data_IF_604006910559
#
_entry.id   IF_604006910559
#
_cell.length_a   1.000
_cell.length_b   1.000
_cell.length_c   1.000
_cell.angle_alpha   90.00
_cell.angle_beta   90.00
_cell.angle_gamma   90.00
#
_symmetry.space_group_name_H-M   'P 1'
#
loop_
_entity.id
_entity.type
_entity.pdbx_description
1 polymer ?
#
# COMPACT_ATOMS: atom_id res chain seq x y z
N UNK A 1 -15.65 -31.70 -44.19
CA UNK A 1 -14.94 -32.11 -43.48
C UNK A 1 -13.32 -31.62 -44.03
N UNK A 2 -12.54 -30.41 -43.20
CA UNK A 2 -13.04 -30.54 -41.57
C UNK A 2 -11.91 -29.39 -41.35
N UNK A 3 -12.63 -28.21 -41.22
CA UNK A 3 -11.73 -26.65 -41.03
C UNK A 3 -12.62 -26.26 -40.38
N UNK A 4 -12.45 -26.44 -39.17
CA UNK A 4 -13.42 -25.62 -37.72
C UNK A 4 -12.31 -26.26 -36.21
N UNK A 5 -11.40 -26.81 -36.33
CA UNK A 5 -11.03 -26.76 -35.22
C UNK A 5 -9.95 -25.93 -34.78
N UNK A 6 -9.45 -24.91 -35.47
CA UNK A 6 -8.61 -23.73 -35.53
C UNK A 6 -8.89 -22.84 -34.67
N UNK A 7 -10.29 -22.52 -34.31
CA UNK A 7 -10.69 -21.49 -33.62
C UNK A 7 -11.39 -21.76 -32.02
N UNK A 8 -11.54 -22.72 -31.56
CA UNK A 8 -11.41 -23.44 -30.42
C UNK A 8 -10.27 -23.56 -29.38
N UNK A 9 -9.45 -23.57 -29.79
CA UNK A 9 -8.20 -23.56 -29.20
C UNK A 9 -7.68 -22.42 -28.57
N UNK A 10 -8.25 -21.13 -28.18
CA UNK A 10 -7.82 -19.89 -27.73
C UNK A 10 -8.91 -19.25 -26.89
N UNK A 11 -9.72 -19.95 -26.48
CA UNK A 11 -10.71 -19.95 -25.36
C UNK A 11 -10.51 -19.80 -24.04
N UNK A 12 -9.77 -19.36 -23.29
CA UNK A 12 -10.12 -19.53 -21.80
C UNK A 12 -8.67 -19.72 -21.02
N UNK A 13 -7.90 -19.93 -21.27
CA UNK A 13 -6.65 -19.98 -20.26
C UNK A 13 -6.24 -18.74 -19.76
N UNK A 14 -6.80 -18.61 -18.41
CA UNK A 14 -6.08 -17.12 -18.29
C UNK A 14 -4.23 -16.83 -18.46
N UNK A 15 -3.82 -16.50 -19.45
CA UNK A 15 -2.16 -16.37 -19.74
C UNK A 15 -1.70 -15.95 -18.25
N UNK A 16 -1.07 -16.77 -18.05
CA UNK A 16 -0.16 -15.79 -17.09
C UNK A 16 0.72 -15.12 -17.56
N UNK A 17 0.43 -13.49 -17.13
CA UNK A 17 1.28 -12.39 -17.86
C UNK A 17 2.89 -13.03 -17.37
N UNK A 18 3.46 -12.40 -18.16
CA UNK A 18 5.01 -12.86 -18.55
C UNK A 18 5.92 -12.39 -16.94
N UNK A 19 6.87 -13.79 -16.49
CA UNK A 19 7.11 -13.44 -15.21
C UNK A 19 7.79 -12.32 -15.15
N UNK A 20 8.28 -11.58 -16.25
CA UNK A 20 9.25 -10.06 -16.54
C UNK A 20 8.14 -9.11 -15.84
N UNK A 21 7.36 -8.79 -16.25
CA UNK A 21 5.85 -7.61 -15.77
C UNK A 21 5.56 -7.64 -14.49
N UNK A 22 5.49 -8.85 -13.62
CA UNK A 22 5.47 -9.16 -12.34
C UNK A 22 6.61 -8.00 -11.56
N UNK A 23 7.57 -9.06 -12.06
CA UNK A 23 9.06 -8.79 -11.31
C UNK A 23 8.97 -7.37 -11.51
N UNK A 24 9.12 -6.27 -12.36
CA UNK A 24 9.46 -4.96 -13.04
C UNK A 24 8.09 -4.20 -12.07
N UNK A 25 6.70 -4.50 -11.99
CA UNK A 25 6.09 -3.80 -11.05
C UNK A 25 6.52 -4.39 -9.53
N UNK A 26 6.79 -5.30 -9.04
CA UNK A 26 7.38 -5.33 -7.68
C UNK A 26 8.59 -4.36 -7.36
N UNK A 27 9.54 -4.11 -8.28
CA UNK A 27 10.41 -3.46 -8.65
C UNK A 27 10.26 -2.07 -8.31
N UNK A 28 9.38 -1.99 -9.03
CA UNK A 28 8.78 -0.49 -9.06
C UNK A 28 8.48 0.25 -8.04
N UNK A 29 7.36 -0.49 -7.25
CA UNK A 29 7.05 -0.36 -5.69
C UNK A 29 8.02 -0.65 -4.78
N UNK A 30 8.84 -1.20 -4.62
CA UNK A 30 9.60 -1.03 -3.39
C UNK A 30 11.15 -0.28 -3.96
N UNK A 31 10.69 0.49 -4.97
CA UNK A 31 12.24 1.55 -4.96
C UNK A 31 11.52 2.92 -5.32
N UNK A 32 9.94 2.78 -5.39
CA UNK A 32 9.24 3.55 -4.51
C UNK A 32 9.23 3.94 -3.22
N UNK A 33 8.64 2.82 -2.37
CA UNK A 33 8.95 3.09 -0.88
C UNK A 33 10.34 3.21 -0.22
N UNK A 34 11.13 2.70 -0.93
CA UNK A 34 12.56 3.13 -1.00
C UNK A 34 13.08 4.51 -0.39
N UNK A 35 12.72 5.12 -1.65
CA UNK A 35 12.53 6.75 -1.74
C UNK A 35 12.34 7.66 -0.85
N UNK A 36 10.71 7.32 -0.57
CA UNK A 36 9.93 7.44 0.45
C UNK A 36 10.45 7.47 1.78
N UNK A 37 11.04 6.55 2.37
CA UNK A 37 11.69 5.74 3.56
C UNK A 37 12.75 6.97 3.66
N UNK A 38 13.58 6.89 2.80
CA UNK A 38 14.75 7.82 2.88
C UNK A 38 14.80 9.36 2.77
N UNK A 39 13.54 9.56 2.08
CA UNK A 39 12.99 11.22 2.67
C UNK A 39 12.69 11.45 3.86
N UNK A 40 12.07 10.30 5.18
CA UNK A 40 11.57 10.58 5.92
C UNK A 40 12.58 10.56 7.28
N UNK A 41 13.68 9.62 6.41
CA UNK A 41 15.09 9.46 7.22
C UNK A 41 15.45 10.92 7.11
N UNK A 42 15.69 11.41 6.31
CA UNK A 42 16.48 12.59 6.04
C UNK A 42 15.38 13.64 6.94
N UNK A 43 14.26 14.12 6.87
CA UNK A 43 13.19 14.57 7.52
C UNK A 43 13.64 15.14 9.40
N UNK A 44 13.73 13.59 9.46
CA UNK A 44 13.75 13.11 10.67
C UNK A 44 15.15 13.71 11.25
N UNK A 45 16.50 13.52 10.51
CA UNK A 45 17.81 13.97 10.71
C UNK A 45 17.94 15.52 11.18
N UNK A 46 17.22 16.17 9.90
CA UNK A 46 17.19 17.70 10.16
C UNK A 46 16.35 18.32 11.55
N UNK A 47 15.53 17.40 11.69
CA UNK A 47 13.98 18.28 12.81
C UNK A 47 13.93 17.57 13.64
N UNK A 48 15.22 16.70 14.22
CA UNK A 48 15.59 15.76 15.74
C UNK A 48 15.88 16.78 16.71
N UNK A 49 15.92 18.34 16.61
CA UNK A 49 16.08 19.26 17.59
C UNK A 49 15.13 20.46 17.72
N UNK A 50 14.01 20.35 16.94
CA UNK A 50 13.11 21.36 16.75
C UNK A 50 11.80 20.85 17.82
N UNK A 51 11.60 21.68 18.75
CA UNK A 51 10.72 21.58 20.12
C UNK A 51 9.27 21.88 19.15
N UNK A 52 8.38 20.60 18.76
CA UNK A 52 6.54 20.73 18.77
C UNK A 52 6.07 20.35 19.74
N UNK A 53 4.95 20.65 19.66
CA UNK A 53 3.72 20.96 20.95
C UNK A 53 3.33 19.15 20.84
N UNK A 54 3.50 18.64 19.57
CA UNK A 54 3.23 16.94 19.72
C UNK A 54 4.64 16.26 19.14
N UNK A 55 5.19 15.37 19.76
CA UNK A 55 6.16 14.20 19.48
C UNK A 55 5.71 13.61 17.55
N UNK A 56 5.62 14.40 16.67
CA UNK A 56 5.62 14.13 15.40
C UNK A 56 6.73 13.67 14.80
N UNK A 57 8.08 13.65 15.37
CA UNK A 57 9.11 12.59 15.15
C UNK A 57 8.85 11.48 15.55
N UNK A 58 8.65 10.90 16.60
CA UNK A 58 7.88 9.35 16.64
C UNK A 58 7.21 8.92 15.86
N UNK A 59 6.12 9.49 14.62
CA UNK A 59 5.28 8.89 14.24
C UNK A 59 6.24 8.85 12.80
N UNK A 60 7.38 9.65 12.72
CA UNK A 60 8.42 9.32 11.35
C UNK A 60 9.18 8.23 11.55
N UNK A 61 9.35 8.26 13.29
CA UNK A 61 10.24 6.99 13.30
C UNK A 61 9.91 5.36 12.99
N UNK A 62 8.43 5.77 13.28
CA UNK A 62 7.64 4.72 13.27
C UNK A 62 7.27 4.14 11.91
N UNK A 63 7.17 5.53 10.79
CA UNK A 63 6.96 4.52 10.02
C UNK A 63 8.15 4.42 8.93
N UNK A 64 9.47 4.55 9.38
CA UNK A 64 10.97 3.84 8.58
C UNK A 64 10.62 2.63 9.76
N UNK A 65 10.17 2.45 10.74
CA UNK A 65 10.53 1.34 11.59
C UNK A 65 9.03 0.21 10.65
N UNK A 66 8.41 0.83 10.15
CA UNK A 66 7.06 -0.09 9.39
C UNK A 66 7.67 -0.35 8.25
N UNK A 67 8.68 0.27 7.36
CA UNK A 67 9.13 0.14 5.81
C UNK A 67 10.50 -1.26 5.95
N UNK A 68 11.18 -0.89 7.21
CA UNK A 68 12.23 -1.78 6.74
C UNK A 68 12.06 -3.81 7.28
N UNK A 69 11.34 -3.52 8.24
CA UNK A 69 11.35 -4.84 8.94
C UNK A 69 9.91 -5.56 7.95
N UNK A 70 8.65 -4.92 7.34
CA UNK A 70 7.44 -5.56 6.66
C UNK A 70 8.33 -6.26 5.70
N UNK A 71 9.29 -6.18 4.91
CA UNK A 71 9.94 -6.15 3.92
C UNK A 71 10.37 -7.41 4.39
N UNK A 72 11.33 -7.58 5.11
CA UNK A 72 12.39 -8.77 5.92
C UNK A 72 11.08 -9.97 6.58
N UNK A 73 10.59 -9.01 7.49
CA UNK A 73 9.75 -10.79 8.15
C UNK A 73 8.92 -10.99 7.49
N UNK A 74 8.32 -10.11 6.42
CA UNK A 74 7.49 -11.29 5.21
C UNK A 74 8.30 -12.38 5.00
N UNK A 75 9.65 -11.97 4.44
CA UNK A 75 10.01 -12.84 3.57
C UNK A 75 11.09 -13.81 4.52
N UNK A 76 11.15 -13.74 5.77
CA UNK A 76 11.67 -14.62 6.76
C UNK A 76 10.46 -15.70 6.95
N UNK A 77 9.43 -15.12 7.44
CA UNK A 77 8.11 -16.27 7.77
C UNK A 77 7.61 -16.58 6.58
N UNK A 78 8.02 -16.27 5.13
CA UNK A 78 7.43 -16.90 4.07
C UNK A 78 8.78 -18.03 3.90
N UNK A 79 9.94 -18.28 4.59
CA UNK A 79 10.92 -18.99 4.77
C UNK A 79 11.18 -19.96 5.46
N UNK A 80 10.31 -19.48 6.66
CA UNK A 80 10.32 -20.95 7.34
C UNK A 80 8.56 -21.20 7.75
N UNK A 81 7.58 -21.13 7.58
CA UNK A 81 6.14 -21.14 8.16
C UNK A 81 5.59 -21.28 6.46
N UNK A 82 5.79 -21.19 5.26
CA UNK A 82 5.52 -20.81 4.25
C UNK A 82 4.46 -19.82 3.91
N UNK A 83 3.85 -20.11 2.47
CA UNK A 83 3.06 -18.62 2.15
C UNK A 83 1.37 -18.71 2.70
N UNK A 84 0.53 -19.19 3.49
CA UNK A 84 -0.10 -19.15 3.92
C UNK A 84 0.00 -18.60 5.82
N UNK A 85 0.71 -18.72 6.01
CA UNK A 85 1.22 -17.53 7.38
C UNK A 85 1.75 -15.98 7.11
N UNK A 86 2.79 -16.26 5.61
CA UNK A 86 3.02 -14.87 4.77
C UNK A 86 1.22 -13.95 4.60
N UNK A 87 0.24 -14.53 4.14
CA UNK A 87 -0.69 -13.52 3.68
C UNK A 87 -1.18 -13.15 5.19
N UNK A 88 -1.48 -13.78 6.18
CA UNK A 88 -1.72 -13.85 7.79
C UNK A 88 -0.84 -12.59 8.19
N UNK A 89 0.20 -12.72 8.03
CA UNK A 89 1.25 -11.52 8.57
C UNK A 89 1.40 -10.13 7.79
N UNK A 90 0.92 -10.90 6.88
CA UNK A 90 0.96 -9.36 5.31
C UNK A 90 -0.63 -8.45 6.12
N UNK A 91 -1.85 -9.18 6.37
CA UNK A 91 -2.79 -8.45 6.70
C UNK A 91 -2.78 -7.64 7.94
N UNK A 92 -1.88 -8.44 9.20
CA UNK A 92 -1.57 -7.93 10.56
C UNK A 92 -1.25 -6.67 10.48
N UNK A 93 0.38 -6.33 9.54
CA UNK A 93 1.14 -5.42 9.53
C UNK A 93 0.15 -4.11 8.74
N UNK A 94 -0.94 -4.25 8.07
CA UNK A 94 -1.96 -3.71 6.70
C UNK A 94 -2.90 -3.12 8.07
N UNK A 95 -3.14 -4.04 9.02
CA UNK A 95 -4.18 -3.57 10.17
C UNK A 95 -3.36 -2.45 11.12
N UNK A 96 -2.25 -3.09 11.14
CA UNK A 96 -1.08 -2.09 12.31
C UNK A 96 -0.67 -0.67 11.77
N UNK A 97 -0.59 -0.59 10.18
CA UNK A 97 -0.22 0.23 9.63
C UNK A 97 -1.17 1.94 9.24
N UNK A 98 -2.47 0.86 8.90
CA UNK A 98 -3.47 1.82 9.33
C UNK A 98 -3.96 2.53 10.52
N UNK A 99 -3.58 1.67 12.09
CA UNK A 99 -3.87 2.03 13.23
C UNK A 99 -2.87 3.41 13.12
N UNK A 100 -1.86 3.02 12.61
CA UNK A 100 -0.52 4.05 12.63
C UNK A 100 -0.79 5.34 11.71
N UNK A 101 -1.21 5.18 10.92
CA UNK A 101 -1.62 6.57 9.90
C UNK A 101 -2.73 6.95 10.44
N UNK A 102 -3.96 6.67 11.22
CA UNK A 102 -4.58 7.41 11.94
C UNK A 102 -4.30 8.18 13.20
N UNK A 103 -3.06 7.21 14.15
CA UNK A 103 -2.43 7.81 14.94
C UNK A 103 -1.41 9.19 14.58
N UNK A 104 -1.20 9.47 13.19
CA UNK A 104 -0.62 10.02 12.74
C UNK A 104 -1.73 11.87 12.52
N UNK A 105 -2.73 11.48 11.83
CA UNK A 105 -3.94 12.08 11.52
C UNK A 105 -4.07 12.89 12.71
N UNK A 106 -4.20 12.73 13.84
CA UNK A 106 -4.70 12.98 15.39
C UNK A 106 -2.81 14.00 15.95
N UNK A 107 -2.48 13.04 15.14
CA UNK A 107 -1.09 14.27 15.59
C UNK A 107 -0.81 15.61 14.75
N UNK A 108 -1.49 15.53 13.89
CA UNK A 108 -1.50 16.40 12.63
C UNK A 108 -2.48 17.62 12.91
N UNK A 109 -3.65 16.82 13.19
CA UNK A 109 -4.84 18.14 14.07
C UNK A 109 -4.45 18.38 15.19
N UNK A 110 -3.63 17.95 16.29
CA UNK A 110 -3.51 18.64 17.58
C UNK A 110 -1.98 19.47 17.37
N UNK A 111 -1.46 19.36 15.94
CA UNK A 111 0.06 20.01 16.12
C UNK A 111 -0.27 21.84 15.48
N UNK A 112 -0.84 22.63 16.12
CA UNK A 112 -1.07 23.98 15.63
C UNK A 112 0.08 24.86 15.70
N UNK A 113 0.81 24.90 16.19
CA UNK A 113 2.09 25.37 16.10
C UNK A 113 3.18 25.46 15.77
N UNK A 114 3.19 23.80 15.44
CA UNK A 114 4.21 23.04 14.39
C UNK A 114 4.38 23.28 13.07
N UNK A 115 3.47 23.56 12.33
CA UNK A 115 3.48 24.85 11.22
C UNK A 115 4.33 25.62 10.95
N UNK A 116 4.47 26.15 11.73
CA UNK A 116 5.73 27.71 11.53
C UNK A 116 6.66 27.17 12.88
N UNK A 117 7.01 26.33 13.52
CA UNK A 117 8.11 26.09 13.97
C UNK A 117 8.65 25.26 13.19
N UNK A 118 8.18 23.58 13.15
CA UNK A 118 9.10 22.92 12.17
C UNK A 118 8.49 22.65 10.87
N UNK A 119 8.28 23.62 9.77
CA UNK A 119 7.29 23.64 8.47
C UNK A 119 7.49 22.25 7.86
N UNK A 120 9.04 22.19 7.14
CA UNK A 120 9.20 20.79 6.86
C UNK A 120 8.75 19.03 7.13
N UNK A 121 8.83 19.19 8.75
CA UNK A 121 8.26 18.09 9.45
C UNK A 121 6.69 17.77 9.05
N UNK A 122 6.06 19.16 9.55
CA UNK A 122 4.37 19.14 9.81
C UNK A 122 4.05 18.56 8.55
N UNK A 123 4.49 19.51 7.27
CA UNK A 123 3.79 18.92 5.59
C UNK A 123 4.14 17.64 5.19
N UNK A 124 5.90 17.34 5.34
CA UNK A 124 5.67 15.62 5.02
C UNK A 124 4.77 14.64 5.74
N UNK A 125 4.41 14.78 7.14
CA UNK A 125 3.74 13.78 7.86
C UNK A 125 2.16 14.67 7.11
N UNK A 126 1.42 15.50 7.00
CA UNK A 126 0.80 16.19 6.58
C UNK A 126 0.15 15.57 5.16
N UNK A 127 1.52 15.66 4.24
CA UNK A 127 1.44 15.27 3.05
C UNK A 127 1.06 13.43 3.07
N UNK A 128 1.80 12.94 3.42
CA UNK A 128 1.89 11.39 3.42
C UNK A 128 0.59 10.71 3.81
N UNK A 129 -0.36 11.62 5.11
CA UNK A 129 -1.29 10.91 6.08
C UNK A 129 -2.29 11.10 4.94
N UNK A 130 -2.38 12.40 4.15
CA UNK A 130 -3.24 12.85 3.15
C UNK A 130 -3.52 12.08 2.14
N UNK A 131 -2.17 11.24 1.61
CA UNK A 131 -1.99 10.75 0.17
C UNK A 131 -2.66 9.24 0.41
N UNK A 132 -2.15 9.01 1.18
CA UNK A 132 -2.43 7.36 2.21
C UNK A 132 -3.90 7.46 2.15
N UNK A 133 -4.94 8.28 2.94
CA UNK A 133 -6.47 8.10 3.02
C UNK A 133 -6.74 8.09 1.74
N UNK A 134 -6.09 9.20 0.68
CA UNK A 134 -6.48 9.55 -0.74
C UNK A 134 -6.09 8.43 -1.38
N UNK A 135 -5.69 7.62 -1.37
CA UNK A 135 -5.43 6.92 -1.78
C UNK A 135 -6.28 5.35 -1.35
N UNK A 136 -6.58 4.92 -0.16
CA UNK A 136 -7.43 4.23 0.55
C UNK A 136 -8.64 4.17 0.06
N UNK A 137 -9.41 5.63 -0.16
CA UNK A 137 -10.63 5.89 -0.57
C UNK A 137 -10.80 5.47 -1.76
N UNK A 138 -9.75 6.19 -2.40
CA UNK A 138 -10.31 5.51 -4.26
C UNK A 138 -10.13 4.20 -4.63
N UNK A 139 -8.93 3.31 -3.73
CA UNK A 139 -9.07 2.02 -3.92
C UNK A 139 -10.48 1.45 -3.82
N UNK A 140 -10.62 1.94 -2.36
CA UNK A 140 -12.45 1.21 -2.10
C UNK A 140 -13.18 1.45 -3.55
N UNK A 141 -13.61 2.35 -3.88
CA UNK A 141 -14.02 2.95 -4.93
C UNK A 141 -13.81 2.36 -6.45
N UNK A 142 -12.48 2.17 -6.59
CA UNK A 142 -11.71 1.36 -7.79
C UNK A 142 -12.60 0.00 -7.79
N UNK A 143 -12.42 -0.51 -6.38
CA UNK A 143 -13.29 -1.88 -6.17
C UNK A 143 -14.52 -2.22 -6.20
N UNK A 144 -15.59 -1.00 -5.82
CA UNK A 144 -16.90 -0.95 -5.83
C UNK A 144 -17.25 -0.91 -7.49
N UNK A 145 -16.48 0.13 -8.26
CA UNK A 145 -16.87 0.12 -9.39
C UNK A 145 -16.20 -1.19 -10.57
N UNK A 146 -15.42 -1.94 -9.82
CA UNK A 146 -14.91 -3.25 -10.91
C UNK A 146 -15.85 -4.48 -9.99
N UNK A 147 -16.76 -4.21 -8.87
CA UNK A 147 -17.95 -5.32 -8.66
C UNK A 147 -18.91 -4.70 -9.15
N UNK A 148 -19.55 -3.66 -9.31
CA UNK A 148 -20.70 -3.11 -9.70
C UNK A 148 -21.09 -2.82 -10.89
N UNK A 149 -19.78 -2.90 -11.51
CA UNK A 149 -20.12 -2.42 -13.43
C UNK A 149 -20.74 -3.59 -13.96
N UNK A 150 -19.31 -4.88 -14.08
CA UNK A 150 -20.19 -5.88 -14.41
C UNK A 150 -21.57 -6.39 -13.98
N UNK A 151 -21.60 -6.59 -12.74
CA UNK A 151 -23.28 -6.64 -12.17
C UNK A 151 -24.69 -5.94 -12.72
N UNK A 152 -24.29 -4.66 -12.95
CA UNK A 152 -24.83 -3.49 -13.89
C UNK A 152 -25.01 -3.77 -15.11
N UNK A 153 -24.02 -4.45 -15.68
CA UNK A 153 -24.28 -4.89 -17.79
C UNK A 153 -24.57 -6.22 -17.57
N UNK A 154 -24.33 -7.07 -17.19
CA UNK A 154 -24.88 -8.99 -16.55
C UNK A 154 -26.32 -8.83 -16.30
N UNK A 155 -26.80 -7.95 -15.46
CA UNK A 155 -28.31 -8.44 -14.91
C UNK A 155 -27.94 -9.27 -13.58
N UNK A 156 -26.93 -9.52 -12.85
CA UNK A 156 -26.73 -10.27 -12.21
C UNK A 156 -26.87 -12.23 -12.48
N UNK A 157 -26.67 -12.34 -13.57
CA UNK A 157 -26.80 -13.42 -14.07
C UNK A 157 -24.94 -13.69 -13.52
N UNK A 158 -24.88 -15.09 -12.33
CA UNK A 158 -23.98 -15.47 -12.47
C UNK A 158 -23.45 -16.03 -13.54
N UNK A 159 -21.64 -16.02 -13.87
CA UNK A 159 -21.12 -16.62 -15.39
C UNK A 159 -21.55 -18.06 -14.71
N UNK A 160 -22.30 -18.53 -15.47
CA UNK A 160 -22.43 -20.06 -15.24
C UNK A 160 -21.60 -20.39 -16.16
N UNK A 161 -21.43 -22.01 -15.13
CA UNK A 161 -20.04 -23.04 -15.49
C UNK A 161 -20.99 -23.67 -16.26
N UNK A 162 -20.84 -23.48 -17.60
CA UNK A 162 -21.03 -24.20 -18.78
C UNK A 162 -20.14 -25.20 -19.25
#
# INVERSE_FOLDING_TARGET
>A
MTDNDSLTATRGAPQRPPAGTFQRAAIALTSVSSVMTGSFLIVFLFELKSECDVPLNWWLLGCIFFSIPATYITNLVKKLYGFDATIGMEIVLLVIGFLWMAIGTIGINMSTTCESTAPLLWWTVFISVTLFWSMAVGATFFLLAIVLIPMAFTGGKSPGFV
#
